data_IF_821632375538
#
_entry.id   IF_821632375538
#
_cell.length_a   1.000
_cell.length_b   1.000
_cell.length_c   1.000
_cell.angle_alpha   90.00
_cell.angle_beta   90.00
_cell.angle_gamma   90.00
#
_symmetry.space_group_name_H-M   'P 1'
#
loop_
_entity.id
_entity.type
_entity.pdbx_description
1 polymer ?
#
# COMPACT_ATOMS: atom_id res chain seq x y z
N UNK A 1 -11.50 -25.62 -10.06
CA UNK A 1 -10.25 -25.72 -10.58
C UNK A 1 -9.08 -26.82 -10.16
N UNK A 2 -9.79 -27.91 -10.53
CA UNK A 2 -8.67 -29.09 -10.63
C UNK A 2 -7.28 -29.07 -11.73
N UNK A 3 -6.61 -28.83 -10.75
CA UNK A 3 -5.28 -28.61 -11.55
C UNK A 3 -4.94 -30.35 -11.47
N UNK A 4 -4.96 -30.46 -12.72
CA UNK A 4 -4.58 -32.07 -13.52
C UNK A 4 -2.64 -32.05 -13.29
N UNK A 5 -2.69 -33.42 -12.11
CA UNK A 5 -1.65 -33.47 -11.83
C UNK A 5 -0.75 -33.49 -12.66
N UNK A 6 0.67 -32.78 -12.62
CA UNK A 6 2.10 -32.87 -13.50
C UNK A 6 2.70 -34.39 -13.41
N UNK A 7 2.83 -34.71 -14.51
CA UNK A 7 3.55 -36.00 -14.58
C UNK A 7 4.83 -36.35 -13.83
N UNK A 8 4.89 -37.13 -13.12
CA UNK A 8 6.05 -37.24 -12.10
C UNK A 8 7.67 -36.65 -12.94
N UNK A 9 7.94 -35.96 -12.03
CA UNK A 9 8.98 -35.14 -12.90
C UNK A 9 9.62 -33.93 -13.40
N UNK A 10 8.12 -33.44 -14.02
CA UNK A 10 8.12 -32.36 -14.59
C UNK A 10 7.96 -31.26 -13.70
N UNK A 11 8.66 -29.91 -13.47
CA UNK A 11 8.49 -28.55 -13.01
C UNK A 11 7.14 -28.27 -12.70
N UNK A 12 7.09 -28.22 -11.55
CA UNK A 12 5.73 -27.64 -11.31
C UNK A 12 5.82 -26.17 -11.53
N UNK A 13 5.40 -25.59 -12.59
CA UNK A 13 6.00 -23.91 -12.70
C UNK A 13 4.27 -23.73 -12.62
N UNK A 14 4.66 -21.97 -11.97
CA UNK A 14 3.75 -21.12 -11.81
C UNK A 14 4.01 -19.68 -11.80
N UNK A 15 3.42 -18.34 -12.35
CA UNK A 15 3.87 -17.11 -12.30
C UNK A 15 4.56 -17.12 -10.73
N UNK A 16 4.90 -15.80 -10.65
CA UNK A 16 4.69 -15.25 -8.68
C UNK A 16 3.68 -14.48 -8.84
N UNK A 17 3.09 -14.14 -9.85
CA UNK A 17 1.69 -13.48 -9.77
C UNK A 17 0.38 -14.82 -9.25
N UNK A 18 0.13 -16.02 -9.73
CA UNK A 18 -0.38 -17.01 -9.30
C UNK A 18 0.10 -17.99 -8.53
N UNK A 19 1.26 -18.16 -8.03
CA UNK A 19 1.67 -18.54 -6.79
C UNK A 19 1.86 -17.47 -6.02
N UNK A 20 1.54 -16.55 -5.76
CA UNK A 20 1.37 -15.44 -4.47
C UNK A 20 0.63 -16.16 -3.00
N UNK A 21 -0.27 -17.10 -2.88
CA UNK A 21 -0.58 -17.77 -2.38
C UNK A 21 0.06 -18.89 -1.48
N UNK A 22 1.04 -19.74 -2.56
CA UNK A 22 2.39 -20.71 -2.20
C UNK A 22 2.79 -19.94 -1.66
N UNK A 23 3.91 -18.40 -2.19
CA UNK A 23 4.91 -17.75 -1.46
C UNK A 23 4.10 -16.91 -0.02
N UNK A 24 2.71 -16.90 -0.01
CA UNK A 24 2.36 -15.89 1.38
C UNK A 24 2.57 -17.51 2.05
N UNK A 25 2.37 -18.68 1.89
CA UNK A 25 2.22 -19.35 3.00
C UNK A 25 3.38 -19.35 3.74
N UNK A 26 4.73 -20.07 2.94
CA UNK A 26 5.67 -19.56 2.96
C UNK A 26 6.02 -18.57 3.70
N UNK A 27 5.71 -17.57 3.61
CA UNK A 27 5.86 -16.25 4.30
C UNK A 27 5.33 -16.35 5.74
N UNK A 28 4.12 -16.64 5.59
CA UNK A 28 3.31 -16.63 7.18
C UNK A 28 3.53 -17.91 7.70
N UNK A 29 4.60 -18.98 7.48
CA UNK A 29 5.46 -19.89 8.20
C UNK A 29 6.35 -19.43 8.81
N UNK A 30 7.28 -18.46 7.95
CA UNK A 30 8.76 -18.10 8.25
C UNK A 30 7.86 -17.03 9.47
N UNK A 31 7.43 -16.23 9.42
CA UNK A 31 6.81 -15.00 10.47
C UNK A 31 6.08 -15.66 11.45
N UNK A 32 5.37 -16.59 11.73
CA UNK A 32 4.83 -17.52 12.68
C UNK A 32 5.48 -17.73 13.36
N UNK A 33 6.78 -18.83 12.82
CA UNK A 33 8.00 -18.88 13.54
C UNK A 33 9.04 -17.93 14.07
N UNK A 34 9.03 -17.05 13.47
CA UNK A 34 9.63 -15.81 14.02
C UNK A 34 8.98 -15.39 15.63
N UNK A 35 7.70 -15.54 15.08
CA UNK A 35 6.71 -14.59 16.43
C UNK A 35 6.51 -16.13 17.43
N UNK A 36 6.44 -17.20 17.09
CA UNK A 36 6.63 -18.04 18.44
C UNK A 36 6.98 -17.09 19.96
N UNK A 37 8.43 -16.53 19.80
CA UNK A 37 9.05 -15.12 20.78
C UNK A 37 8.13 -14.37 21.22
N UNK A 38 6.83 -14.35 20.80
CA UNK A 38 6.22 -13.38 21.35
C UNK A 38 5.39 -14.06 22.83
N UNK A 39 5.29 -15.18 22.69
CA UNK A 39 4.98 -16.04 23.76
C UNK A 39 5.71 -16.10 25.25
N UNK A 40 7.04 -15.69 24.85
CA UNK A 40 8.04 -16.12 25.64
C UNK A 40 7.66 -15.54 27.42
N UNK A 41 7.04 -14.61 27.01
CA UNK A 41 7.29 -13.52 28.68
C UNK A 41 5.81 -12.72 28.26
N UNK A 42 4.93 -12.62 29.28
CA UNK A 42 3.60 -12.53 29.86
C UNK A 42 3.44 -10.79 29.17
N UNK A 43 4.13 -10.02 29.34
CA UNK A 43 3.80 -8.59 28.64
C UNK A 43 3.71 -8.42 27.55
N UNK A 44 4.64 -9.33 26.71
CA UNK A 44 4.74 -9.58 25.41
C UNK A 44 3.55 -10.50 24.70
N UNK A 45 3.10 -11.47 25.22
CA UNK A 45 2.19 -11.91 24.71
C UNK A 45 0.82 -11.44 25.32
N UNK A 46 0.43 -10.28 25.83
CA UNK A 46 -0.87 -9.52 26.16
C UNK A 46 -0.81 -9.03 25.18
N UNK A 47 0.32 -7.83 24.91
CA UNK A 47 0.26 -6.54 23.91
C UNK A 47 0.10 -7.45 22.71
N UNK A 48 0.55 -8.36 22.04
CA UNK A 48 0.68 -8.93 20.94
C UNK A 48 -1.17 -9.45 20.73
N UNK A 49 -1.70 -10.62 21.61
CA UNK A 49 -3.07 -11.45 21.32
C UNK A 49 -4.46 -9.72 21.83
N UNK A 50 -3.54 -8.92 22.60
CA UNK A 50 -4.99 -7.63 22.41
C UNK A 50 -4.73 -6.78 20.98
N UNK A 51 -3.39 -7.19 19.81
CA UNK A 51 -3.50 -6.45 19.05
C UNK A 51 -4.12 -6.95 17.66
N UNK A 52 -4.58 -7.92 17.63
CA UNK A 52 -5.66 -9.06 16.85
C UNK A 52 -7.04 -8.88 17.40
N UNK A 53 -7.33 -8.53 18.85
CA UNK A 53 -8.50 -8.99 18.87
C UNK A 53 -9.71 -7.91 18.08
N UNK A 54 -9.11 -6.83 18.25
CA UNK A 54 -9.84 -5.20 17.56
C UNK A 54 -10.28 -6.12 16.17
N UNK A 55 -9.24 -6.65 15.69
CA UNK A 55 -9.28 -7.10 14.12
C UNK A 55 -10.57 -8.44 14.10
N UNK A 56 -10.64 -9.41 14.91
CA UNK A 56 -11.42 -10.34 15.31
C UNK A 56 -12.90 -9.92 15.46
N UNK A 57 -12.96 -8.87 16.43
CA UNK A 57 -13.74 -8.40 16.43
C UNK A 57 -14.93 -7.57 15.33
N UNK A 58 -14.32 -6.73 14.47
CA UNK A 58 -14.62 -6.41 13.08
C UNK A 58 -15.21 -7.68 12.32
N UNK A 59 -14.97 -8.83 12.34
CA UNK A 59 -15.74 -9.86 11.75
C UNK A 59 -16.44 -10.70 12.27
N UNK A 60 -16.81 -10.33 13.63
CA UNK A 60 -17.26 -10.99 14.77
C UNK A 60 -19.39 -10.92 15.10
N UNK A 61 -19.88 -11.42 15.82
CA UNK A 61 -21.01 -11.51 15.81
C UNK A 61 -20.87 -10.33 16.41
N UNK A 62 -22.25 -9.13 16.71
CA UNK A 62 -21.99 -8.11 17.91
C UNK A 62 -21.82 -8.36 19.28
N UNK A 63 -21.95 -9.42 19.96
CA UNK A 63 -22.09 -10.03 21.15
C UNK A 63 -20.55 -10.44 21.07
N UNK A 64 -20.00 -11.27 19.88
CA UNK A 64 -18.71 -11.98 20.36
C UNK A 64 -17.86 -10.98 19.96
N UNK A 65 -17.93 -9.56 19.37
CA UNK A 65 -17.02 -8.12 18.78
C UNK A 65 -16.94 -7.70 20.56
N UNK A 66 -18.45 -7.58 21.72
CA UNK A 66 -18.02 -6.71 22.67
C UNK A 66 -17.11 -7.92 23.47
N UNK A 67 -17.70 -8.48 23.57
CA UNK A 67 -16.30 -9.20 24.73
C UNK A 67 -15.01 -9.80 24.18
N UNK A 68 -14.61 -9.68 22.35
CA UNK A 68 -13.06 -9.58 22.11
C UNK A 68 -12.92 -7.89 22.72
N UNK A 69 -13.50 -6.87 22.19
CA UNK A 69 -12.74 -5.98 22.91
C UNK A 69 -12.61 -5.81 24.36
N UNK A 70 -13.95 -6.37 25.12
CA UNK A 70 -13.51 -5.90 26.57
C UNK A 70 -11.88 -6.96 27.10
N UNK A 71 -11.85 -8.16 26.49
CA UNK A 71 -10.81 -8.85 26.34
C UNK A 71 -9.15 -8.16 25.91
N UNK A 72 -9.46 -7.23 24.92
CA UNK A 72 -8.53 -6.60 23.95
C UNK A 72 -8.10 -5.28 25.73
N UNK A 73 -8.90 -4.56 26.24
CA UNK A 73 -8.37 -4.01 27.08
C UNK A 73 -7.51 -3.93 28.08
N UNK A 74 -8.76 -5.43 28.33
CA UNK A 74 -8.06 -6.33 29.77
C UNK A 74 -6.60 -6.55 29.76
N UNK A 75 -6.06 -7.17 29.04
CA UNK A 75 -5.33 -7.73 28.34
C UNK A 75 -4.13 -6.65 28.31
N UNK A 76 -4.60 -5.58 27.13
CA UNK A 76 -3.34 -4.47 27.56
C UNK A 76 -3.31 -3.78 28.81
N UNK A 77 -4.19 -3.72 29.41
CA UNK A 77 -4.15 -2.86 30.71
C UNK A 77 -2.93 -3.57 31.30
N UNK A 78 -3.47 -4.66 31.09
CA UNK A 78 -2.17 -5.98 32.24
C UNK A 78 -0.68 -5.42 31.30
N UNK A 79 -0.70 -5.45 30.45
CA UNK A 79 0.66 -5.26 29.60
C UNK A 79 0.88 -4.18 29.45
N UNK A 80 0.45 -2.96 29.47
CA UNK A 80 1.03 -1.79 29.97
C UNK A 80 1.60 -1.69 31.37
N UNK A 81 0.62 -2.01 32.34
CA UNK A 81 1.63 -2.32 33.76
C UNK A 81 2.58 -2.98 34.22
N UNK A 82 3.22 -4.18 33.21
CA UNK A 82 3.66 -4.86 33.02
C UNK A 82 5.16 -4.09 31.99
N UNK A 83 4.81 -2.98 31.28
CA UNK A 83 6.01 -2.26 30.33
C UNK A 83 5.87 -1.12 31.03
N UNK A 84 5.12 -0.24 32.09
CA UNK A 84 5.61 0.89 33.32
C UNK A 84 6.55 0.31 34.18
N UNK A 85 6.69 -0.98 34.37
CA UNK A 85 7.85 -1.37 35.61
C UNK A 85 8.96 -1.82 34.49
N UNK A 86 9.17 -2.25 33.84
CA UNK A 86 10.05 -2.36 33.49
C UNK A 86 10.74 -1.25 32.54
N UNK A 87 9.93 -0.17 32.25
CA UNK A 87 10.77 1.03 31.55
C UNK A 87 11.36 1.85 33.08
N UNK A 88 10.54 1.79 33.97
CA UNK A 88 11.22 2.69 35.10
C UNK A 88 12.08 1.90 36.13
N UNK A 89 12.93 0.80 35.18
CA UNK A 89 14.07 -0.20 35.78
C UNK A 89 15.17 0.11 34.47
N UNK A 90 15.21 0.36 33.71
CA UNK A 90 15.96 0.26 32.53
C UNK A 90 16.89 1.22 32.30
N UNK A 91 18.13 0.65 32.45
CA UNK A 91 19.14 1.39 31.98
C UNK A 91 19.69 2.31 30.90
N UNK A 92 19.49 3.17 30.65
CA UNK A 92 19.92 4.20 29.73
C UNK A 92 21.14 3.82 28.57
N UNK A 93 22.07 2.65 29.68
CA UNK A 93 23.60 2.69 28.95
C UNK A 93 23.45 1.05 28.47
N UNK A 94 22.40 0.56 28.40
CA UNK A 94 22.35 -1.49 28.14
C UNK A 94 21.65 -1.05 26.75
N UNK A 95 21.87 -1.46 25.44
CA UNK A 95 21.01 -1.66 24.33
C UNK A 95 19.51 -2.27 24.74
N UNK A 96 18.45 -1.73 24.31
CA UNK A 96 17.08 -2.13 24.74
C UNK A 96 17.18 -3.82 24.30
N UNK A 97 15.94 -4.29 25.02
CA UNK A 97 15.59 -6.03 24.73
C UNK A 97 14.69 -5.92 23.57
N UNK A 98 14.93 -6.76 23.00
CA UNK A 98 14.06 -7.02 21.95
C UNK A 98 12.34 -7.18 22.21
N UNK A 99 12.75 -8.08 23.24
CA UNK A 99 11.15 -8.08 24.37
C UNK A 99 10.93 -6.48 24.65
N UNK A 100 11.14 -5.77 25.03
CA UNK A 100 10.89 -4.43 25.42
C UNK A 100 10.04 -4.03 23.79
N UNK A 101 10.77 -3.64 23.34
CA UNK A 101 10.95 -3.30 21.71
C UNK A 101 9.18 -4.48 21.27
N UNK A 102 9.31 -5.24 21.22
CA UNK A 102 8.12 -6.19 20.69
C UNK A 102 6.66 -6.01 21.06
N UNK A 103 7.03 -5.60 22.54
CA UNK A 103 5.59 -5.42 23.59
C UNK A 103 5.14 -4.02 22.34
N UNK A 104 5.84 -2.92 22.73
CA UNK A 104 5.67 -1.33 22.35
C UNK A 104 5.09 -1.59 20.93
N UNK A 105 5.74 -2.45 20.08
CA UNK A 105 5.08 -2.56 18.49
C UNK A 105 4.15 -2.93 18.46
N UNK A 106 3.20 -4.37 19.20
CA UNK A 106 2.65 -4.40 19.65
C UNK A 106 1.00 -4.06 19.87
N UNK A 107 1.48 -2.51 21.31
CA UNK A 107 0.55 -1.69 21.68
C UNK A 107 0.48 -0.64 20.15
N UNK A 108 1.31 -0.58 19.99
CA UNK A 108 1.32 0.67 18.65
C UNK A 108 0.58 0.36 17.58
N UNK A 109 0.68 -1.39 17.44
CA UNK A 109 -0.36 -1.47 16.68
C UNK A 109 -1.99 -1.89 16.52
N UNK A 110 -1.98 -2.49 18.45
CA UNK A 110 -3.28 -2.29 18.77
C UNK A 110 -3.87 -0.92 19.19
N UNK A 111 -3.53 0.29 19.25
CA UNK A 111 -3.34 1.14 19.06
C UNK A 111 -3.92 2.20 17.64
N UNK A 112 -3.34 1.55 16.58
CA UNK A 112 -3.46 1.88 15.27
C UNK A 112 -4.88 1.08 15.05
N UNK A 113 -5.01 0.40 14.91
CA UNK A 113 -6.42 -0.50 15.17
C UNK A 113 -7.69 0.17 15.64
N UNK A 114 -7.41 0.71 16.80
CA UNK A 114 -8.48 1.34 17.31
C UNK A 114 -8.42 2.54 16.62
N UNK A 115 -7.80 3.10 15.92
CA UNK A 115 -7.69 4.51 15.79
C UNK A 115 -7.79 6.04 16.94
N UNK A 116 -7.12 5.01 17.95
CA UNK A 116 -6.20 5.80 19.09
C UNK A 116 -5.10 6.93 19.05
N UNK A 117 -5.56 7.84 18.47
CA UNK A 117 -4.37 8.37 17.74
C UNK A 117 -3.44 9.14 18.47
N UNK A 118 -3.59 9.74 19.49
CA UNK A 118 -2.92 9.80 20.61
C UNK A 118 -1.58 8.76 21.11
N UNK A 119 -2.29 7.56 21.85
CA UNK A 119 -1.58 6.69 22.27
C UNK A 119 -0.63 5.59 20.80
N UNK A 120 -1.07 6.03 20.08
CA UNK A 120 -0.08 5.58 18.64
C UNK A 120 1.05 6.58 18.60
N UNK A 121 1.33 7.81 18.71
CA UNK A 121 1.83 8.81 18.45
C UNK A 121 2.97 8.79 19.67
N UNK A 122 2.68 8.13 20.72
CA UNK A 122 3.14 8.18 22.04
C UNK A 122 4.14 6.75 22.13
N UNK A 123 3.68 5.82 21.39
CA UNK A 123 4.32 4.09 21.15
C UNK A 123 5.01 4.38 19.79
N UNK A 124 5.10 5.40 18.77
CA UNK A 124 5.63 5.53 17.72
C UNK A 124 7.11 6.65 17.99
N UNK A 125 6.76 7.01 18.82
CA UNK A 125 7.95 8.19 19.25
C UNK A 125 9.24 7.22 20.46
N UNK A 126 8.60 6.57 21.21
CA UNK A 126 9.37 5.61 21.74
C UNK A 126 10.06 4.76 20.59
N UNK A 127 9.54 3.83 19.63
CA UNK A 127 9.66 2.94 18.81
C UNK A 127 10.99 3.15 18.28
N UNK A 128 11.06 4.72 17.76
CA UNK A 128 11.87 5.51 16.63
C UNK A 128 13.03 5.31 17.79
N UNK A 129 13.10 5.93 18.65
CA UNK A 129 14.33 6.08 19.93
C UNK A 129 14.70 4.48 20.30
N UNK A 130 14.21 3.70 20.31
CA UNK A 130 14.64 2.07 20.65
C UNK A 130 14.86 1.32 19.72
N UNK A 131 14.91 1.53 18.47
CA UNK A 131 15.27 0.66 17.05
C UNK A 131 16.38 1.49 16.75
N UNK A 132 16.88 3.06 16.81
CA UNK A 132 17.84 3.44 16.80
C UNK A 132 19.24 2.83 17.74
N UNK A 133 18.98 2.02 18.96
CA UNK A 133 19.84 1.91 19.49
C UNK A 133 20.04 0.23 19.22
N UNK A 134 19.16 -0.77 18.09
CA UNK A 134 19.40 -1.74 17.83
C UNK A 134 20.53 -2.07 17.27
N UNK A 135 21.84 -3.03 17.25
CA UNK A 135 23.12 -3.28 16.72
C UNK A 135 22.80 -4.56 15.82
N UNK A 136 21.83 -5.44 16.01
CA UNK A 136 21.71 -6.77 15.33
C UNK A 136 20.42 -6.74 14.57
N UNK A 137 20.89 -6.96 13.13
CA UNK A 137 19.59 -6.92 11.92
C UNK A 137 19.38 -8.51 12.15
N UNK A 138 18.33 -8.65 12.60
CA UNK A 138 17.68 -10.34 12.51
C UNK A 138 16.30 -10.14 11.55
N UNK A 139 15.82 -11.60 11.77
CA UNK A 139 14.41 -11.57 11.10
C UNK A 139 13.21 -10.60 12.21
N UNK A 140 13.27 -10.95 13.23
CA UNK A 140 12.72 -10.94 14.08
C UNK A 140 12.33 -9.22 14.42
N UNK A 141 13.79 -8.03 14.71
CA UNK A 141 13.63 -6.76 14.48
C UNK A 141 13.35 -6.79 13.13
N UNK A 142 13.74 -7.19 11.49
CA UNK A 142 12.72 -6.75 10.04
C UNK A 142 11.11 -7.09 10.20
N UNK A 143 10.44 -7.96 11.14
CA UNK A 143 9.35 -7.89 10.76
C UNK A 143 8.45 -7.30 11.89
N UNK A 144 8.90 -6.50 12.87
CA UNK A 144 8.29 -5.65 13.81
C UNK A 144 8.67 -4.35 13.09
N UNK A 145 9.77 -3.93 12.47
CA UNK A 145 9.86 -2.71 11.67
C UNK A 145 9.09 -3.13 10.42
N UNK A 146 8.60 -3.76 9.96
CA UNK A 146 7.27 -3.99 8.87
C UNK A 146 6.07 -3.94 9.54
N UNK A 147 5.99 -4.83 10.47
CA UNK A 147 4.79 -3.84 11.49
C UNK A 147 4.39 -2.92 11.87
N UNK A 148 5.45 -2.16 12.08
CA UNK A 148 5.62 -0.81 12.27
C UNK A 148 5.22 0.15 11.01
N UNK A 149 5.51 0.09 9.65
CA UNK A 149 5.66 0.57 8.16
C UNK A 149 3.98 0.03 8.15
N UNK A 150 3.46 -1.24 8.27
CA UNK A 150 2.36 -1.45 7.89
C UNK A 150 1.54 -0.55 8.57
N UNK A 151 1.00 -0.40 9.48
CA UNK A 151 0.31 -0.14 10.66
C UNK A 151 0.16 1.36 10.85
N UNK A 152 1.34 2.27 11.09
CA UNK A 152 1.34 3.66 10.51
C UNK A 152 0.50 4.01 9.25
N UNK A 153 1.25 3.23 7.96
CA UNK A 153 0.13 3.58 7.10
C UNK A 153 -0.89 3.28 6.67
N UNK A 154 -1.94 2.22 7.02
CA UNK A 154 -2.84 2.15 6.80
C UNK A 154 -3.93 2.68 7.70
N UNK A 155 -3.39 3.31 8.90
CA UNK A 155 -3.96 4.03 9.88
C UNK A 155 -3.81 5.82 9.04
N UNK A 156 -2.84 6.15 8.48
CA UNK A 156 -2.72 7.69 7.79
C UNK A 156 -3.26 7.53 6.82
N UNK A 157 -3.96 6.77 5.86
CA UNK A 157 -4.42 6.31 4.62
C UNK A 157 -5.91 5.79 5.01
N UNK A 158 -6.34 5.86 6.22
CA UNK A 158 -7.67 5.67 6.67
C UNK A 158 -8.29 7.06 7.32
N UNK A 159 -7.13 7.66 7.88
CA UNK A 159 -7.81 9.03 8.78
C UNK A 159 -6.90 10.11 7.62
N UNK A 160 -6.57 10.15 6.01
CA UNK A 160 -5.87 10.83 5.04
C UNK A 160 -5.38 12.37 5.91
N UNK A 161 -3.72 11.82 6.42
CA UNK A 161 -3.00 12.15 7.43
C UNK A 161 -1.67 12.03 7.09
N UNK A 162 -0.55 12.92 7.42
CA UNK A 162 0.26 11.93 7.61
C UNK A 162 0.88 11.02 8.63
N UNK A 163 1.98 9.95 8.36
CA UNK A 163 2.47 8.94 9.22
C UNK A 163 3.21 9.67 10.48
N UNK A 164 3.05 8.72 11.05
CA UNK A 164 4.22 8.96 12.46
C UNK A 164 5.42 8.90 12.00
N UNK A 165 5.95 8.17 11.71
CA UNK A 165 7.32 7.74 11.22
C UNK A 165 7.79 8.80 10.06
N UNK A 166 8.95 9.16 10.14
CA UNK A 166 9.41 10.26 8.86
C UNK A 166 9.97 9.12 7.46
N UNK A 167 9.17 9.08 6.79
CA UNK A 167 9.36 8.15 5.88
C UNK A 167 10.79 8.48 5.02
N UNK A 168 11.02 9.47 4.89
CA UNK A 168 11.78 9.87 3.39
C UNK A 168 13.30 10.20 3.92
N UNK A 169 13.22 10.32 5.42
CA UNK A 169 15.06 10.01 6.08
C UNK A 169 15.04 9.26 6.67
N UNK A 170 14.10 8.73 8.13
CA UNK A 170 14.49 8.08 9.53
C UNK A 170 13.90 6.36 8.46
N UNK A 171 12.94 6.02 8.07
CA UNK A 171 12.17 4.75 7.83
C UNK A 171 13.10 4.02 6.69
N UNK A 172 13.81 5.15 5.77
CA UNK A 172 14.63 5.24 4.73
C UNK A 172 15.98 4.22 4.66
N UNK A 173 16.54 5.22 6.25
CA UNK A 173 17.68 4.76 6.73
C UNK A 173 17.43 3.49 7.31
N UNK A 174 16.59 3.04 8.17
CA UNK A 174 16.71 1.81 8.90
C UNK A 174 16.43 0.35 8.02
N UNK A 175 15.73 1.35 6.54
CA UNK A 175 15.58 -0.25 6.00
C UNK A 175 17.25 -0.34 5.31
N UNK A 176 17.90 0.61 5.00
CA UNK A 176 19.31 0.24 5.00
C UNK A 176 19.90 -0.29 5.36
N UNK A 177 19.35 -0.16 7.01
CA UNK A 177 20.43 -1.01 7.91
C UNK A 177 20.15 -2.05 8.58
N UNK A 178 18.54 -2.27 8.39
CA UNK A 178 17.92 -3.66 8.76
C UNK A 178 18.25 -4.91 7.64
N UNK A 179 18.04 -3.99 6.13
CA UNK A 179 18.21 -5.44 5.08
C UNK A 179 19.76 -4.63 4.86
N UNK A 180 20.56 -5.49 5.29
CA UNK A 180 21.87 -5.80 4.80
C UNK A 180 22.38 -6.84 3.75
N UNK A 181 21.76 -7.69 3.50
CA UNK A 181 21.47 -7.82 2.51
C UNK A 181 20.33 -7.61 1.77
N UNK A 182 21.34 -7.48 0.10
CA UNK A 182 20.46 -6.69 -1.12
C UNK A 182 19.38 -7.35 -1.79
N UNK A 183 18.50 -8.22 -1.24
CA UNK A 183 17.28 -9.02 -1.90
C UNK A 183 17.36 -7.69 -3.39
N UNK A 184 17.53 -7.26 -3.34
CA UNK A 184 17.59 -6.55 -4.68
C UNK A 184 18.59 -7.18 -6.27
N UNK A 185 19.39 -8.15 -5.64
CA UNK A 185 20.54 -8.97 -6.79
C UNK A 185 19.40 -10.10 -6.78
N UNK A 186 18.08 -10.06 -6.55
CA UNK A 186 16.88 -11.29 -6.77
C UNK A 186 16.55 -11.04 -8.05
N UNK A 187 16.48 -9.25 -8.03
CA UNK A 187 15.21 -8.51 -8.53
C UNK A 187 15.87 -8.40 -10.25
N UNK A 188 14.46 -8.88 -11.61
CA UNK A 188 14.85 -9.05 -12.70
C UNK A 188 15.46 -7.79 -13.09
N UNK A 189 16.61 -7.59 -13.81
CA UNK A 189 16.87 -6.16 -14.38
C UNK A 189 15.87 -5.44 -15.18
N UNK A 190 15.45 -4.64 -14.68
CA UNK A 190 14.64 -3.95 -16.06
C UNK A 190 15.67 -3.27 -16.82
N UNK A 191 14.86 -3.05 -18.26
CA UNK A 191 15.23 -2.59 -19.06
C UNK A 191 15.13 -1.25 -18.84
N UNK A 192 16.02 -0.33 -19.58
CA UNK A 192 16.41 0.94 -19.44
C UNK A 192 15.13 2.02 -19.78
N UNK A 193 13.84 1.55 -20.86
CA UNK A 193 12.64 1.98 -20.96
C UNK A 193 11.49 1.84 -20.26
N UNK A 194 11.63 0.57 -19.79
CA UNK A 194 11.20 0.57 -18.30
C UNK A 194 11.75 1.67 -16.65
N UNK A 195 12.43 2.26 -16.55
CA UNK A 195 12.47 3.42 -16.10
C UNK A 195 12.08 4.76 -16.72
N UNK A 196 12.09 4.16 -17.84
CA UNK A 196 11.57 6.47 -18.63
C UNK A 196 10.37 6.42 -17.99
N UNK A 197 10.22 7.33 -17.08
CA UNK A 197 8.50 7.60 -16.77
C UNK A 197 8.14 8.52 -17.10
N UNK A 198 7.38 9.62 -17.37
CA UNK A 198 6.42 10.37 -17.77
C UNK A 198 6.88 11.51 -17.91
N UNK A 199 7.45 12.41 -17.95
CA UNK A 199 8.31 13.61 -17.24
C UNK A 199 7.42 14.63 -16.16
N UNK A 200 5.96 14.66 -17.34
CA UNK A 200 4.85 15.50 -16.22
C UNK A 200 5.25 15.30 -14.81
N UNK A 201 5.77 14.06 -14.07
CA UNK A 201 5.28 13.82 -12.80
C UNK A 201 6.89 14.17 -12.05
N UNK A 202 6.55 15.38 -11.31
CA UNK A 202 7.74 15.68 -11.19
C UNK A 202 8.62 15.51 -9.96
N UNK A 203 7.77 15.18 -9.17
CA UNK A 203 8.17 14.49 -7.57
C UNK A 203 9.05 13.28 -7.75
N UNK A 204 10.27 13.20 -7.00
CA UNK A 204 10.87 12.29 -6.44
C UNK A 204 10.53 11.15 -5.92
N UNK A 205 9.77 11.54 -4.88
CA UNK A 205 9.22 10.33 -4.30
C UNK A 205 7.88 9.60 -5.05
N UNK A 206 7.05 10.38 -5.93
CA UNK A 206 5.99 9.98 -6.74
C UNK A 206 6.67 8.49 -7.73
N UNK A 207 7.41 9.33 -8.29
CA UNK A 207 8.34 8.73 -9.31
C UNK A 207 9.17 7.58 -9.33
N UNK A 208 9.68 7.53 -7.92
CA UNK A 208 9.99 6.48 -7.43
C UNK A 208 9.28 5.38 -7.34
N UNK A 209 8.21 5.55 -6.35
CA UNK A 209 7.37 4.81 -6.20
C UNK A 209 6.53 3.98 -7.58
N UNK A 210 6.33 5.18 -8.21
CA UNK A 210 5.60 4.00 -9.67
C UNK A 210 6.52 3.64 -10.16
N UNK A 211 8.16 3.99 -10.22
CA UNK A 211 8.79 3.30 -11.23
C UNK A 211 8.95 1.69 -10.74
N UNK A 212 8.86 1.82 -9.17
CA UNK A 212 9.40 0.25 -7.92
C UNK A 212 8.08 0.00 -8.69
N UNK A 213 6.45 0.32 -8.52
CA UNK A 213 5.43 -0.32 -9.30
C UNK A 213 5.31 -1.35 -10.42
N UNK A 214 5.52 -0.43 -11.24
CA UNK A 214 5.88 -1.01 -12.71
C UNK A 214 7.20 -2.09 -12.75
N UNK A 215 7.92 -2.43 -12.24
CA UNK A 215 8.85 -3.43 -11.79
C UNK A 215 8.15 -4.35 -11.07
N UNK A 216 7.22 -3.90 -10.21
CA UNK A 216 6.43 -5.29 -9.19
C UNK A 216 5.63 -6.19 -10.46
N UNK A 217 5.18 -4.84 -10.96
CA UNK A 217 4.11 -5.83 -12.33
C UNK A 217 4.45 -6.22 -13.11
N UNK A 218 5.98 -5.81 -13.52
CA UNK A 218 6.43 -6.73 -14.46
C UNK A 218 7.27 -8.32 -13.96
N UNK A 219 7.27 -8.34 -12.93
CA UNK A 219 8.00 -9.50 -11.96
C UNK A 219 6.67 -10.17 -11.60
N UNK A 220 5.20 -9.95 -11.53
CA UNK A 220 4.35 -10.57 -11.85
C UNK A 220 4.44 -11.92 -12.76
N UNK A 221 4.77 -11.48 -13.72
CA UNK A 221 4.51 -12.29 -14.73
C UNK A 221 5.90 -13.79 -14.75
N UNK A 222 7.01 -13.50 -14.20
CA UNK A 222 8.30 -13.66 -14.36
C UNK A 222 7.31 -15.80 -13.61
N UNK A 223 7.87 -17.16 -14.11
CA UNK A 223 8.28 -18.13 -14.27
C UNK A 223 9.08 -18.64 -12.52
N UNK A 224 8.29 -19.31 -12.37
CA UNK A 224 9.05 -20.19 -10.47
C UNK A 224 8.98 -21.21 -11.35
N UNK A 225 10.04 -22.23 -10.99
CA UNK A 225 10.08 -24.08 -10.45
C UNK A 225 9.41 -24.35 -8.94
N UNK A 226 8.90 -24.57 -8.77
CA UNK A 226 8.33 -25.09 -7.55
C UNK A 226 8.19 -25.92 -6.64
N UNK A 227 9.61 -26.87 -7.93
CA UNK A 227 10.55 -27.89 -7.25
C UNK A 227 12.03 -27.42 -7.30
N UNK A 228 12.42 -26.07 -7.55
CA UNK A 228 13.86 -25.73 -7.38
C UNK A 228 13.79 -24.82 -6.39
N UNK A 229 14.47 -25.33 -5.07
CA UNK A 229 14.81 -24.48 -4.05
C UNK A 229 15.61 -23.45 -4.27
N UNK A 230 16.57 -23.05 -5.12
CA UNK A 230 16.97 -21.91 -5.36
C UNK A 230 16.11 -20.45 -6.20
N UNK A 231 15.41 -21.24 -6.89
CA UNK A 231 13.77 -20.36 -7.18
C UNK A 231 12.63 -19.77 -6.63
N UNK A 232 12.74 -20.66 -5.35
CA UNK A 232 11.94 -20.61 -3.90
C UNK A 232 12.67 -19.82 -3.49
N UNK A 233 13.90 -19.67 -3.35
CA UNK A 233 14.19 -18.76 -1.91
C UNK A 233 14.49 -17.48 -2.43
N UNK A 234 15.03 -17.47 -4.05
CA UNK A 234 14.66 -16.00 -5.19
C UNK A 234 13.49 -15.55 -5.25
N UNK A 235 12.49 -16.27 -5.11
CA UNK A 235 11.04 -15.63 -4.72
C UNK A 235 10.73 -15.30 -3.60
N UNK A 236 10.71 -15.82 -2.82
CA UNK A 236 10.98 -15.28 -0.92
C UNK A 236 12.00 -13.87 -0.78
N UNK A 237 12.66 -13.46 -1.74
CA UNK A 237 13.48 -12.43 -1.46
C UNK A 237 12.84 -10.99 -1.83
N UNK A 238 12.44 -11.56 -3.54
CA UNK A 238 11.28 -10.70 -4.44
C UNK A 238 10.19 -10.54 -3.50
N UNK A 239 9.51 -11.58 -2.51
CA UNK A 239 8.69 -11.04 -1.78
C UNK A 239 8.68 -10.61 -0.91
N UNK A 240 9.71 -10.55 -0.21
CA UNK A 240 10.60 -9.35 0.93
C UNK A 240 10.97 -7.76 0.24
N UNK A 241 11.09 -7.52 -0.90
CA UNK A 241 11.54 -6.20 -0.92
C UNK A 241 10.07 -5.64 -1.62
N UNK A 242 9.32 -6.40 -2.36
CA UNK A 242 8.21 -5.90 -2.49
C UNK A 242 7.26 -5.73 -1.39
N UNK A 243 7.11 -6.38 -0.55
CA UNK A 243 6.48 -5.74 0.92
C UNK A 243 6.71 -4.61 1.25
N UNK A 244 8.12 -4.90 1.70
CA UNK A 244 9.25 -3.61 2.19
C UNK A 244 8.67 -2.58 1.75
N UNK A 245 9.50 -2.14 0.35
CA UNK A 245 9.19 -1.00 -0.68
C UNK A 245 7.33 -0.70 -0.60
N UNK A 246 6.65 -1.54 -0.83
CA UNK A 246 5.32 -1.34 -1.32
C UNK A 246 4.62 -0.31 -0.09
N UNK A 247 5.06 -1.04 1.60
CA UNK A 247 4.33 -0.28 2.40
C UNK A 247 5.24 1.61 2.93
N UNK A 248 6.97 1.56 2.53
CA UNK A 248 7.58 2.48 2.39
C UNK A 248 6.57 3.87 1.63
N UNK A 249 6.57 2.95 -0.02
CA UNK A 249 5.67 4.00 -0.95
C UNK A 249 4.77 4.45 -0.60
N UNK A 250 4.04 3.30 0.04
CA UNK A 250 2.71 3.84 0.28
C UNK A 250 2.30 5.20 1.90
N UNK A 251 3.93 4.96 2.50
CA UNK A 251 3.65 6.22 3.30
C UNK A 251 4.75 6.91 2.95
N UNK A 252 5.42 7.15 2.24
CA UNK A 252 5.75 8.53 1.66
C UNK A 252 4.80 9.14 0.66
N UNK A 253 3.89 8.19 -0.13
CA UNK A 253 3.06 9.09 -0.78
C UNK A 253 1.58 9.80 -0.26
N UNK A 254 1.60 8.85 0.85
CA UNK A 254 0.39 10.15 1.40
C UNK A 254 0.64 11.13 2.45
N UNK A 255 1.99 11.02 2.46
CA UNK A 255 2.88 11.95 3.12
C UNK A 255 2.90 13.11 2.47
N UNK A 256 3.60 12.79 0.68
CA UNK A 256 3.34 13.87 -0.14
C UNK A 256 2.09 14.23 -0.29
N UNK A 257 1.12 13.88 -0.63
CA UNK A 257 0.19 14.49 -1.28
C UNK A 257 -0.36 15.24 0.23
N UNK A 258 -0.44 14.96 1.73
CA UNK A 258 -0.93 15.34 2.53
C UNK A 258 -0.36 17.05 2.39
N UNK A 259 1.10 16.82 2.50
CA UNK A 259 1.71 18.12 2.47
C UNK A 259 1.89 19.24 1.74
N UNK A 260 1.18 18.60 0.00
CA UNK A 260 1.07 19.33 -1.23
C UNK A 260 -0.12 20.14 -0.78
N UNK A 261 -1.23 19.58 -0.46
CA UNK A 261 -2.76 19.85 -0.17
C UNK A 261 -2.52 20.90 0.97
N UNK A 262 -1.45 20.92 1.72
CA UNK A 262 -1.61 21.59 2.81
C UNK A 262 -0.70 22.73 2.77
N UNK A 263 -0.08 22.81 1.74
CA UNK A 263 1.50 23.84 0.88
C UNK A 263 3.10 23.42 1.63
N UNK A 264 2.69 22.48 2.74
CA UNK A 264 4.10 22.64 3.29
C UNK A 264 5.64 21.96 2.70
N UNK A 265 6.35 22.76 2.66
CA UNK A 265 7.70 22.26 1.95
C UNK A 265 7.17 22.67 0.41
N UNK A 266 6.43 23.22 -0.43
CA UNK A 266 6.22 23.20 -1.52
C UNK A 266 5.83 24.70 -1.81
N UNK A 267 6.14 25.91 -1.26
CA UNK A 267 6.12 26.69 -1.43
C UNK A 267 5.69 27.78 -2.40
N UNK A 268 7.39 27.11 -3.27
CA UNK A 268 7.63 27.57 -4.43
C UNK A 268 6.39 27.31 -5.39
N UNK A 269 5.38 26.20 -5.66
CA UNK A 269 4.47 25.57 -6.45
C UNK A 269 3.46 26.31 -6.72
N UNK A 270 3.03 26.80 -7.78
CA UNK A 270 1.57 27.59 -7.04
C UNK A 270 0.61 26.12 -6.85
N UNK A 271 -0.67 27.03 -6.21
CA UNK A 271 -2.06 25.91 -5.62
C UNK A 271 -2.40 24.83 -6.80
N UNK A 272 -2.85 25.22 -8.22
CA UNK A 272 -2.77 24.46 -8.99
C UNK A 272 -1.72 23.45 -9.25
N UNK A 273 -0.73 23.49 -10.01
CA UNK A 273 0.26 22.80 -9.75
C UNK A 273 0.58 21.91 -8.32
N UNK A 274 0.47 22.16 -6.95
CA UNK A 274 0.48 21.33 -6.06
C UNK A 274 -0.98 20.16 -6.17
N UNK A 275 -1.98 20.55 -6.29
CA UNK A 275 -3.11 19.68 -6.34
C UNK A 275 -3.31 19.38 -7.89
N UNK A 276 -2.49 19.27 -8.97
CA UNK A 276 -2.05 18.40 -9.80
C UNK A 276 -1.08 16.84 -9.21
N UNK A 277 -0.37 17.55 -8.63
CA UNK A 277 0.75 16.66 -7.77
C UNK A 277 0.09 15.97 -7.04
N UNK A 278 -0.37 16.45 -6.04
CA UNK A 278 -1.46 15.70 -5.19
C UNK A 278 -2.30 14.86 -5.83
N UNK A 279 -2.66 15.15 -6.71
CA UNK A 279 -3.74 13.74 -7.38
C UNK A 279 -2.75 12.86 -8.34
N UNK A 280 -1.52 13.14 -8.79
CA UNK A 280 -0.47 12.21 -8.97
C UNK A 280 -0.32 11.11 -7.94
N UNK A 281 0.06 11.87 -6.96
CA UNK A 281 0.73 10.97 -6.02
C UNK A 281 -0.40 9.99 -5.19
N UNK A 282 -1.91 10.88 -5.09
CA UNK A 282 -2.83 9.92 -4.56
C UNK A 282 -3.40 8.48 -5.84
N UNK A 283 -3.34 9.12 -7.28
CA UNK A 283 -3.45 8.06 -8.44
C UNK A 283 -2.44 6.80 -8.18
N UNK A 284 -1.06 7.26 -8.03
CA UNK A 284 0.10 6.10 -7.68
C UNK A 284 -0.01 5.52 -6.48
N UNK A 285 -0.60 5.84 -5.51
CA UNK A 285 -1.40 5.66 -3.95
C UNK A 285 -2.37 4.30 -4.35
N UNK A 286 -3.41 4.32 -5.35
CA UNK A 286 -4.31 4.45 -5.28
C UNK A 286 -4.52 3.04 -6.26
N UNK A 287 -2.96 3.40 -7.06
CA UNK A 287 -2.54 1.60 -8.44
C UNK A 287 -1.91 0.72 -7.45
N UNK A 288 -0.92 1.78 -6.57
CA UNK A 288 0.16 0.63 -5.43
C UNK A 288 -0.75 -0.08 -4.50
N UNK A 289 -1.98 0.18 -4.15
CA UNK A 289 -2.35 -0.31 -3.10
C UNK A 289 -3.68 -1.80 -3.80
N UNK A 290 -4.37 -1.11 -4.82
CA UNK A 290 -4.81 -2.48 -5.62
C UNK A 290 -3.97 -3.01 -6.06
N UNK A 291 -2.82 -3.13 -7.09
CA UNK A 291 -1.77 -3.46 -7.14
C UNK A 291 -1.32 -4.83 -6.73
N UNK A 292 -0.96 -4.66 -5.53
CA UNK A 292 -0.29 -5.44 -4.56
C UNK A 292 -0.76 -5.94 -2.99
N UNK A 293 -1.94 -4.83 -2.27
CA UNK A 293 -2.42 -4.93 -1.15
C UNK A 293 -3.86 -4.97 -1.44
N UNK A 294 -4.67 -5.37 -2.29
CA UNK A 294 -6.00 -6.10 -2.44
C UNK A 294 -5.98 -7.60 -2.33
N UNK A 295 -6.40 -7.57 -0.80
CA UNK A 295 -7.07 -9.44 -0.66
C UNK A 295 -8.36 -9.09 -0.29
N UNK A 296 -8.31 -10.28 -1.22
CA UNK A 296 -9.85 -10.76 -1.27
C UNK A 296 -10.16 -11.91 -0.08
N UNK A 297 -11.21 -11.59 0.88
CA UNK A 297 -11.86 -12.40 2.13
C UNK A 297 -13.37 -12.63 1.86
N UNK A 298 -13.76 -14.07 1.23
CA UNK A 298 -14.71 -14.54 1.15
C UNK A 298 -15.63 -13.60 -0.09
N UNK A 299 -14.84 -13.35 -0.88
CA UNK A 299 -15.03 -12.45 -2.65
C UNK A 299 -15.24 -11.11 -2.37
N UNK A 300 -14.75 -10.68 -1.07
CA UNK A 300 -14.91 -8.97 -0.79
C UNK A 300 -13.20 -8.26 -0.53
N UNK A 301 -12.79 -7.45 -1.28
CA UNK A 301 -11.82 -6.99 -0.77
C UNK A 301 -11.50 -6.06 0.87
N UNK A 302 -11.10 -6.74 1.91
CA UNK A 302 -10.57 -5.96 3.14
C UNK A 302 -10.45 -4.83 3.11
N UNK A 303 -9.79 -4.13 2.10
CA UNK A 303 -9.52 -2.53 1.93
C UNK A 303 -10.47 -2.56 0.89
N UNK A 304 -11.15 -2.24 0.67
CA UNK A 304 -12.07 -1.27 -0.44
C UNK A 304 -12.53 -0.30 0.61
N UNK A 305 -12.85 0.21 1.94
CA UNK A 305 -12.83 1.52 2.13
C UNK A 305 -11.95 2.63 1.98
N UNK A 306 -10.26 1.52 2.02
CA UNK A 306 -9.17 2.90 1.83
C UNK A 306 -9.38 3.09 0.35
N UNK A 307 -9.59 2.69 -0.46
CA UNK A 307 -10.19 2.34 -1.87
C UNK A 307 -10.96 3.12 -2.05
N UNK A 308 -11.88 3.34 -1.73
CA UNK A 308 -13.18 4.45 -1.70
C UNK A 308 -12.66 5.78 -0.86
N UNK A 309 -11.90 5.42 -0.04
CA UNK A 309 -11.27 7.24 0.56
C UNK A 309 -9.99 8.12 -0.42
N UNK A 310 -9.45 7.10 -0.81
CA UNK A 310 -8.53 7.48 -1.80
C UNK A 310 -9.21 7.94 -3.31
N UNK A 311 -10.13 7.31 -4.09
CA UNK A 311 -11.10 7.93 -4.83
C UNK A 311 -11.76 9.25 -4.41
N UNK A 312 -12.02 8.97 -3.61
CA UNK A 312 -12.77 10.37 -2.79
C UNK A 312 -12.23 11.47 -2.96
N UNK A 313 -10.87 11.11 -2.43
CA UNK A 313 -10.14 12.76 -1.95
C UNK A 313 -9.60 13.35 -3.46
N UNK A 314 -9.12 12.04 -3.92
CA UNK A 314 -8.05 12.15 -5.60
C UNK A 314 -10.04 12.86 -6.55
N UNK A 315 -10.97 12.50 -5.90
CA UNK A 315 -11.94 13.28 -7.13
C UNK A 315 -11.78 14.90 -6.75
N UNK A 316 -11.78 14.89 -5.07
CA UNK A 316 -12.09 16.30 -4.73
C UNK A 316 -10.72 16.88 -4.98
N UNK A 317 -9.51 16.76 -4.93
CA UNK A 317 -8.18 17.31 -5.40
C UNK A 317 -7.78 17.62 -6.60
N UNK A 318 -8.42 16.38 -7.36
CA UNK A 318 -8.80 17.06 -9.18
C UNK A 318 -9.79 17.83 -9.24
N UNK A 319 -10.50 18.55 -8.82
CA UNK A 319 -11.87 19.22 -8.78
C UNK A 319 -11.24 20.56 -8.56
N UNK A 320 -10.19 20.66 -7.09
CA UNK A 320 -9.78 21.73 -7.09
C UNK A 320 -8.28 22.22 -8.30
N UNK A 321 -7.72 21.46 -8.41
CA UNK A 321 -6.42 21.44 -9.47
C UNK A 321 -7.43 21.76 -10.66
N UNK A 322 -8.34 21.20 -11.39
CA UNK A 322 -9.04 21.74 -13.00
C UNK A 322 -9.85 23.38 -12.63
N UNK A 323 -10.17 24.05 -11.47
CA UNK A 323 -10.70 25.44 -11.59
C UNK A 323 -9.79 26.16 -10.98
N UNK A 324 -8.41 26.03 -10.61
CA UNK A 324 -7.41 26.69 -10.16
C UNK A 324 -6.09 26.86 -10.98
N UNK A 325 -6.34 25.60 -11.99
CA UNK A 325 -5.56 25.15 -13.39
C UNK A 325 -5.55 25.73 -14.81
N UNK A 326 -4.21 27.17 -15.15
CA UNK A 326 -4.28 27.79 -16.28
C UNK A 326 -4.58 26.70 -17.41
N UNK A 327 -4.93 27.08 -18.19
CA UNK A 327 -4.89 26.57 -19.55
C UNK A 327 -3.53 25.95 -20.29
N UNK A 328 -2.32 26.58 -19.89
CA UNK A 328 -0.96 25.92 -20.02
C UNK A 328 -0.38 24.98 -19.28
N UNK A 329 -0.62 24.99 -17.94
CA UNK A 329 -0.40 24.06 -16.71
C UNK A 329 -1.17 23.15 -17.35
N UNK A 330 -2.55 22.79 -17.63
CA UNK A 330 -3.27 21.79 -17.99
C UNK A 330 -2.85 21.11 -19.07
N UNK A 331 -3.04 21.95 -20.22
CA UNK A 331 -1.69 21.56 -21.50
C UNK A 331 -0.03 20.56 -21.07
N UNK A 332 0.34 20.97 -20.01
CA UNK A 332 1.70 20.43 -19.64
C UNK A 332 1.18 18.98 -19.17
N UNK A 333 0.00 19.02 -18.53
CA UNK A 333 -0.33 17.96 -17.62
C UNK A 333 -0.92 16.71 -18.50
N UNK A 334 -1.64 17.03 -20.00
CA UNK A 334 -2.52 16.44 -20.49
C UNK A 334 -2.37 15.31 -20.29
N UNK A 335 -1.65 14.19 -20.60
CA UNK A 335 -1.36 12.51 -20.61
C UNK A 335 -1.22 12.23 -19.07
N UNK A 336 -1.17 12.73 -18.01
CA UNK A 336 -1.21 12.45 -16.87
C UNK A 336 -2.23 12.78 -16.38
N UNK A 337 -3.36 13.68 -16.80
CA UNK A 337 -4.48 13.84 -16.54
C UNK A 337 -5.35 12.91 -17.06
N UNK A 338 -4.83 12.43 -18.45
CA UNK A 338 -5.55 11.04 -19.26
C UNK A 338 -5.07 9.69 -17.78
N UNK A 339 -4.11 9.52 -17.69
CA UNK A 339 -3.79 9.02 -16.19
C UNK A 339 -4.81 8.69 -15.33
N UNK A 340 -4.81 10.17 -14.68
CA UNK A 340 -5.54 9.81 -13.12
C UNK A 340 -6.75 9.41 -13.92
N UNK A 341 -7.55 10.18 -14.64
CA UNK A 341 -8.96 10.00 -14.90
C UNK A 341 -9.40 8.14 -15.14
N UNK A 342 -8.40 7.65 -15.94
CA UNK A 342 -8.27 6.44 -16.54
C UNK A 342 -8.49 5.37 -15.10
N UNK A 343 -7.73 5.73 -14.34
CA UNK A 343 -7.62 4.59 -12.65
C UNK A 343 -8.90 5.26 -12.24
N UNK A 344 -9.33 6.38 -12.28
CA UNK A 344 -10.57 6.91 -11.57
C UNK A 344 -11.69 6.21 -12.53
N UNK A 345 -11.41 6.41 -12.99
CA UNK A 345 -12.74 6.09 -14.29
C UNK A 345 -13.28 4.35 -14.31
N UNK A 346 -11.80 3.40 -14.04
CA UNK A 346 -11.92 2.06 -13.83
C UNK A 346 -12.36 1.49 -12.52
N UNK A 347 -12.36 2.52 -11.39
CA UNK A 347 -12.61 2.31 -10.22
C UNK A 347 -14.31 2.48 -9.98
N UNK A 348 -14.92 3.85 -10.47
CA UNK A 348 -16.08 4.21 -10.99
C UNK A 348 -16.88 3.08 -11.55
N UNK A 349 -16.32 2.40 -12.60
CA UNK A 349 -16.56 0.98 -13.59
C UNK A 349 -17.26 -0.12 -12.31
N UNK A 350 -16.10 -0.47 -12.01
CA UNK A 350 -16.25 -1.62 -11.02
C UNK A 350 -17.32 -1.51 -9.42
N UNK A 351 -17.10 -0.16 -9.00
CA UNK A 351 -18.57 -0.04 -8.20
C UNK A 351 -19.56 0.30 -8.69
N UNK A 352 -20.07 0.64 -9.80
CA UNK A 352 -21.19 0.66 -10.74
C UNK A 352 -21.90 -0.60 -10.83
N UNK A 353 -20.91 -1.35 -10.79
CA UNK A 353 -21.65 -2.76 -11.47
C UNK A 353 -21.83 -3.61 -10.22
N UNK A 354 -21.62 -2.81 -8.94
CA UNK A 354 -22.05 -3.13 -7.40
C UNK A 354 -23.51 -3.25 -7.18
N UNK A 355 -23.56 -1.25 -7.12
CA UNK A 355 -24.61 -0.49 -6.89
C UNK A 355 -25.51 -0.63 -8.45
N UNK A 356 -25.14 -1.07 -9.02
CA UNK A 356 -26.60 -1.39 -10.41
C UNK A 356 -27.52 -1.80 -9.85
N UNK A 357 -28.77 0.01 -9.94
CA UNK A 357 -30.00 -0.41 -9.74
C UNK A 357 -30.86 0.16 -8.14
N UNK A 358 -28.94 0.25 -7.54
CA UNK A 358 -29.71 0.62 -6.09
C UNK A 358 -29.46 2.10 -6.00
N UNK A 359 -28.48 2.57 -6.61
CA UNK A 359 -27.72 3.81 -6.38
C UNK A 359 -27.23 4.64 -7.43
N UNK A 360 -27.42 5.94 -7.68
CA UNK A 360 -27.14 6.86 -8.79
C UNK A 360 -25.74 6.37 -8.99
N UNK A 361 -25.38 6.28 -10.48
CA UNK A 361 -24.18 5.28 -11.05
C UNK A 361 -22.85 6.89 -10.72
N UNK A 362 -21.67 6.26 -10.05
CA UNK A 362 -20.79 7.73 -10.47
C UNK A 362 -20.04 7.44 -11.58
N UNK A 363 -20.11 8.97 -12.07
CA UNK A 363 -19.66 9.21 -13.32
C UNK A 363 -18.42 10.20 -13.69
N UNK A 364 -18.07 11.19 -12.42
CA UNK A 364 -17.28 12.11 -12.45
C UNK A 364 -15.85 11.98 -13.42
N UNK A 365 -15.24 10.95 -12.85
CA UNK A 365 -14.07 9.91 -13.78
C UNK A 365 -14.09 9.09 -15.13
N UNK A 366 -15.18 9.04 -15.28
CA UNK A 366 -15.50 8.72 -16.29
C UNK A 366 -15.47 9.70 -17.72
N UNK A 367 -16.65 10.56 -17.36
CA UNK A 367 -16.50 11.95 -17.75
C UNK A 367 -15.24 12.70 -17.95
N UNK A 368 -14.57 13.00 -17.31
CA UNK A 368 -13.52 13.47 -17.37
C UNK A 368 -11.83 12.59 -18.09
N UNK A 369 -12.46 11.43 -18.13
CA UNK A 369 -12.05 10.35 -18.86
C UNK A 369 -11.66 10.87 -20.53
N UNK A 370 -13.19 10.81 -20.69
CA UNK A 370 -13.72 10.88 -21.85
C UNK A 370 -12.96 11.77 -22.64
N UNK A 371 -13.51 13.13 -21.27
CA UNK A 371 -13.36 14.51 -22.28
C UNK A 371 -11.56 14.75 -22.41
N UNK A 372 -10.99 14.01 -21.85
CA UNK A 372 -9.29 14.25 -21.87
C UNK A 372 -9.09 13.08 -22.65
N UNK A 373 -9.58 12.03 -23.60
CA UNK A 373 -9.29 11.48 -24.68
C UNK A 373 -9.87 12.38 -25.94
N UNK A 374 -10.80 12.90 -25.79
CA UNK A 374 -11.39 13.89 -26.72
C UNK A 374 -10.00 14.90 -27.24
N UNK A 375 -9.32 15.54 -26.14
CA UNK A 375 -8.54 16.55 -25.75
C UNK A 375 -7.36 15.97 -26.37
N UNK A 376 -6.85 14.72 -26.33
CA UNK A 376 -5.81 14.26 -27.37
C UNK A 376 -6.19 13.57 -28.34
N UNK A 377 -7.49 13.82 -28.91
CA UNK A 377 -7.60 12.99 -30.06
C UNK A 377 -7.71 11.77 -30.64
N UNK A 378 -7.75 10.95 -29.38
CA UNK A 378 -7.71 9.33 -29.38
C UNK A 378 -8.85 8.76 -29.66
N UNK A 379 -8.84 8.32 -30.08
CA UNK A 379 -9.95 7.60 -31.63
C UNK A 379 -9.68 5.68 -31.33
N UNK A 380 -8.99 5.61 -30.56
CA UNK A 380 -9.18 3.46 -30.69
C UNK A 380 -7.75 3.84 -29.37
N UNK A 381 -8.25 2.33 -28.82
CA UNK A 381 -7.94 1.87 -27.34
C UNK A 381 -5.75 1.92 -27.64
N UNK A 382 -5.67 1.30 -28.77
CA UNK A 382 -4.21 1.21 -28.74
C UNK A 382 -3.60 2.36 -28.71
N UNK A 383 -3.82 3.94 -28.85
CA UNK A 383 -3.47 5.12 -29.17
C UNK A 383 -3.64 5.37 -27.41
N UNK A 384 -4.60 5.25 -26.82
CA UNK A 384 -4.77 5.44 -25.22
C UNK A 384 -3.79 4.68 -24.57
N UNK A 385 -3.37 3.87 -25.00
CA UNK A 385 -2.53 2.23 -24.23
C UNK A 385 -1.28 3.00 -24.44
N UNK A 386 -0.52 3.16 -25.86
CA UNK A 386 0.92 4.00 -25.44
C UNK A 386 1.16 5.65 -25.03
N UNK A 387 -0.06 6.13 -24.88
CA UNK A 387 0.41 7.43 -23.70
C UNK A 387 0.60 6.46 -22.29
N UNK A 388 -0.76 5.54 -21.90
CA UNK A 388 -0.43 5.04 -20.68
C UNK A 388 0.69 4.19 -19.94
N UNK A 389 0.86 3.28 -20.99
CA UNK A 389 2.40 2.79 -21.07
C UNK A 389 3.86 3.51 -20.45
N UNK A 390 3.80 4.93 -20.65
CA UNK A 390 4.45 5.78 -20.29
C UNK A 390 4.61 6.28 -18.51
N UNK A 391 3.22 5.85 -17.82
CA UNK A 391 3.28 6.02 -16.52
C UNK A 391 3.33 4.43 -16.06
N UNK A 392 2.30 4.01 -14.66
CA UNK A 392 1.78 2.75 -14.26
C UNK A 392 0.40 2.45 -14.72
N UNK A 393 1.01 1.32 -15.69
CA UNK A 393 -0.32 0.48 -16.28
C UNK A 393 -0.15 -0.75 -16.33
N UNK A 394 -1.41 -1.59 -16.28
CA UNK A 394 -1.82 -2.89 -16.46
C UNK A 394 -2.63 -3.20 -17.38
N UNK A 395 -2.98 -4.37 -17.85
CA UNK A 395 -3.88 -4.78 -18.46
C UNK A 395 -4.70 -5.96 -18.06
N UNK A 396 -4.21 -6.59 -17.24
CA UNK A 396 -4.84 -7.84 -17.04
C UNK A 396 -5.77 -7.92 -15.46
N UNK A 397 -6.20 -6.73 -15.50
CA UNK A 397 -7.21 -5.96 -14.43
C UNK A 397 -8.48 -5.91 -15.47
N UNK A 398 -9.79 -5.65 -14.65
CA UNK A 398 -10.76 -5.80 -15.15
C UNK A 398 -10.89 -4.11 -14.96
N UNK A 399 -11.67 -3.59 -16.41
CA UNK A 399 -12.58 -4.32 -17.58
C UNK A 399 -11.97 -4.58 -18.64
N UNK A 400 -12.67 -5.80 -19.55
CA UNK A 400 -12.08 -5.86 -20.75
C UNK A 400 -11.64 -3.94 -21.40
N UNK A 401 -10.41 -3.74 -21.72
CA UNK A 401 -9.96 -2.40 -22.29
C UNK A 401 -10.22 -1.92 -22.94
N UNK A 402 -10.09 -3.06 -24.27
CA UNK A 402 -10.56 -2.54 -25.28
C UNK A 402 -12.15 -2.12 -25.60
N UNK A 403 -13.13 -2.84 -25.39
CA UNK A 403 -14.41 -3.04 -25.34
C UNK A 403 -14.45 -1.83 -24.33
N UNK A 404 -14.59 -2.25 -23.51
CA UNK A 404 -14.27 -0.96 -22.57
C UNK A 404 -14.02 0.59 -22.78
N UNK A 405 -13.16 0.43 -23.60
CA UNK A 405 -12.97 1.63 -23.80
C UNK A 405 -13.68 2.60 -25.09
N UNK A 406 -13.94 1.45 -25.97
CA UNK A 406 -15.12 1.81 -27.09
C UNK A 406 -16.47 2.28 -26.67
N UNK A 407 -16.86 1.41 -25.73
CA UNK A 407 -18.25 1.90 -24.94
C UNK A 407 -18.68 2.79 -23.93
N UNK A 408 -16.92 3.53 -23.43
CA UNK A 408 -16.93 4.48 -22.79
C UNK A 408 -17.05 5.70 -23.47
N UNK A 409 -16.03 5.85 -24.67
CA UNK A 409 -16.67 7.15 -25.57
C UNK A 409 -17.47 7.03 -26.49
N UNK A 410 -18.63 5.56 -26.54
CA UNK A 410 -19.91 5.71 -27.47
C UNK A 410 -21.44 6.11 -26.26
N UNK A 411 -21.03 5.69 -24.79
CA UNK A 411 -22.15 6.07 -24.06
C UNK A 411 -22.40 7.72 -24.16
N UNK A 412 -21.61 8.26 -24.98
CA UNK A 412 -21.85 10.21 -24.88
C UNK A 412 -23.39 10.52 -25.05
N UNK A 413 -24.20 9.29 -26.25
CA UNK A 413 -25.11 9.47 -26.31
C UNK A 413 -26.52 9.17 -25.13
N UNK A 414 -26.64 10.04 -24.25
CA UNK A 414 -27.63 10.10 -23.60
C UNK A 414 -28.04 11.51 -24.50
N UNK A 415 -29.48 11.94 -24.71
CA UNK A 415 -29.72 13.31 -25.18
C UNK A 415 -30.69 13.65 -23.98
N UNK A 416 -30.46 15.07 -23.74
CA UNK A 416 -31.20 15.74 -22.70
C UNK A 416 -32.67 14.85 -22.17
#
# INVERSE_FOLDING_TARGET
MEFKDAPPGAPMLTTIGEGFHVFGRRTVAKVWNSMKKEFSDEGRALSWCSSYLPVLAKFSSPDTARDLHFLAIKMRTKSMQILKDRIENLSLDTPPDMSLISQIVSLFRAACKENDIPAAKVHASIIQRLVDRVETSDLHIRTLFMTCMNNDTELAIAQMRNTFFDFENWVQRQIARLWVETPETHMPKLPGEYKAFHDSVQLRATRQAAIRLRLYLSVRSTTVNLNDPEDLDRTDAVFTIFTTYSQYDSGALINVYINLVAGKGYEIMTESLRYIEASLALTTLHILRRGIFEATIYGCDHRTSHHMITINHLEGTMKNALDLATADELAQYREALLWIFFYGARFEWRVNQTIKGITPLRTWFTKGFVRQAEILELTDWPQAREILNQFVFYEFLEPCLTAWFAETLAGIEQPQ
#
